data_IF_198267516850
#
_entry.id   IF_198267516850
#
_cell.length_a   1.000
_cell.length_b   1.000
_cell.length_c   1.000
_cell.angle_alpha   90.00
_cell.angle_beta   90.00
_cell.angle_gamma   90.00
#
_symmetry.space_group_name_H-M   'P 1'
#
loop_
_entity.id
_entity.type
_entity.pdbx_description
1 polymer ?
#
# COMPACT_ATOMS: atom_id res chain seq x y z
N UNK A 1 -20.09 9.91 12.04
CA UNK A 1 -19.62 11.21 12.58
C UNK A 1 -20.79 12.57 12.73
N UNK A 2 -19.95 13.69 13.27
CA UNK A 2 -21.12 14.80 13.50
C UNK A 2 -20.79 15.58 12.65
N UNK A 3 -19.67 16.24 12.52
CA UNK A 3 -18.83 16.81 11.68
C UNK A 3 -17.03 17.04 12.01
N UNK A 4 -17.16 18.44 11.40
CA UNK A 4 -15.73 18.86 11.43
C UNK A 4 -15.40 19.48 12.02
N UNK A 5 -14.41 20.15 12.66
CA UNK A 5 -14.24 21.63 13.61
C UNK A 5 -14.01 22.45 12.54
N UNK A 6 -13.35 22.33 11.41
CA UNK A 6 -12.76 23.22 10.53
C UNK A 6 -13.65 23.61 9.36
N UNK A 7 -14.16 24.61 9.46
CA UNK A 7 -15.66 25.03 8.93
C UNK A 7 -15.94 24.63 7.25
N UNK A 8 -14.43 24.92 6.73
CA UNK A 8 -14.52 24.70 5.13
C UNK A 8 -14.59 22.62 5.01
N UNK A 9 -14.16 22.13 6.11
CA UNK A 9 -14.37 21.14 5.83
C UNK A 9 -15.66 20.17 6.16
N UNK A 10 -16.42 20.89 6.99
CA UNK A 10 -17.48 21.00 7.69
C UNK A 10 -18.61 21.12 6.53
N UNK A 11 -18.33 21.87 6.04
CA UNK A 11 -19.59 22.38 4.88
C UNK A 11 -19.56 21.55 3.30
N UNK A 12 -18.28 21.22 3.24
CA UNK A 12 -18.08 20.15 2.30
C UNK A 12 -18.61 18.65 2.59
N UNK A 13 -18.96 18.18 4.26
CA UNK A 13 -19.10 17.22 4.72
C UNK A 13 -20.76 17.09 5.10
N UNK A 14 -21.42 18.44 5.41
CA UNK A 14 -22.63 18.90 5.39
C UNK A 14 -23.48 19.02 4.03
N UNK A 15 -22.44 18.85 2.95
CA UNK A 15 -23.39 18.76 1.23
C UNK A 15 -23.07 17.11 0.88
N UNK A 16 -22.75 16.06 1.70
CA UNK A 16 -23.05 14.56 1.46
C UNK A 16 -24.23 14.37 2.01
N UNK A 17 -25.10 14.91 2.31
CA UNK A 17 -26.85 14.66 2.89
C UNK A 17 -26.74 13.59 3.88
N UNK A 18 -25.48 13.75 4.63
CA UNK A 18 -25.88 12.19 5.23
C UNK A 18 -25.04 11.21 5.06
N UNK A 19 -24.54 10.50 3.82
CA UNK A 19 -23.31 9.76 2.92
C UNK A 19 -22.45 10.20 3.55
N UNK A 20 -20.93 9.52 3.70
CA UNK A 20 -19.53 9.57 3.39
C UNK A 20 -18.65 8.81 2.86
N UNK A 21 -18.35 8.75 1.80
CA UNK A 21 -17.14 7.86 1.32
C UNK A 21 -16.30 7.90 2.35
N UNK A 22 -15.70 6.60 2.30
CA UNK A 22 -14.80 6.61 3.56
C UNK A 22 -13.71 6.15 3.09
N UNK A 23 -13.56 5.79 1.76
CA UNK A 23 -12.61 5.41 0.36
C UNK A 23 -12.29 3.78 1.01
N UNK A 24 -13.09 3.00 1.57
CA UNK A 24 -12.60 1.60 1.81
C UNK A 24 -13.26 0.72 0.72
N UNK A 25 -12.71 -0.50 0.30
CA UNK A 25 -13.44 -1.08 0.01
C UNK A 25 -13.73 -2.75 0.63
N UNK A 26 -15.01 -2.92 0.45
CA UNK A 26 -15.97 -3.85 1.45
C UNK A 26 -16.30 -4.76 0.88
N UNK A 27 -16.91 -6.02 1.21
CA UNK A 27 -17.49 -7.05 0.69
C UNK A 27 -18.46 -7.59 1.75
N UNK A 28 -19.94 -7.86 1.65
CA UNK A 28 -20.69 -8.46 2.37
C UNK A 28 -21.10 -9.43 2.39
N UNK A 29 -20.87 -10.19 3.16
CA UNK A 29 -20.90 -12.15 3.02
C UNK A 29 -22.61 -12.56 3.15
N UNK A 30 -22.88 -13.60 2.65
CA UNK A 30 -24.11 -14.21 2.90
C UNK A 30 -24.93 -13.63 4.12
N UNK A 31 -24.14 -13.87 4.65
CA UNK A 31 -24.90 -14.06 6.49
C UNK A 31 -25.02 -12.42 6.35
N UNK A 32 -24.54 -10.94 6.03
CA UNK A 32 -25.03 -9.70 5.66
C UNK A 32 -23.83 -9.38 6.59
N UNK A 33 -22.78 -9.80 7.09
CA UNK A 33 -21.62 -9.39 7.52
C UNK A 33 -20.53 -8.07 7.00
N UNK A 34 -20.35 -7.00 7.24
CA UNK A 34 -19.10 -6.48 6.39
C UNK A 34 -17.83 -6.81 6.61
N UNK A 35 -16.76 -6.64 5.54
CA UNK A 35 -15.76 -7.65 5.68
C UNK A 35 -14.72 -6.29 4.43
N UNK A 36 -14.10 -5.23 5.49
CA UNK A 36 -13.25 -4.68 4.45
C UNK A 36 -12.31 -5.08 4.18
N UNK A 37 -11.79 -5.23 2.73
CA UNK A 37 -10.61 -5.73 2.33
C UNK A 37 -9.73 -4.73 2.12
N UNK A 38 -9.63 -3.28 2.14
CA UNK A 38 -8.42 -2.14 2.06
C UNK A 38 -9.25 -0.68 2.22
N UNK A 39 -8.29 -0.09 1.58
CA UNK A 39 -8.43 1.27 1.27
C UNK A 39 -8.29 1.14 -0.61
N UNK A 40 -9.52 2.38 -1.24
CA UNK A 40 -9.12 2.45 -2.26
C UNK A 40 -8.21 3.09 -2.95
N UNK A 41 -7.26 3.91 -2.40
CA UNK A 41 -6.47 4.37 -2.84
C UNK A 41 -4.79 3.50 -2.21
N UNK A 42 -4.74 2.16 -2.12
CA UNK A 42 -4.11 1.51 -1.75
C UNK A 42 -4.13 0.02 -2.54
N UNK A 43 -4.82 -0.34 -3.33
CA UNK A 43 -5.01 -0.91 -4.71
C UNK A 43 -4.33 -0.08 -5.77
N UNK A 44 -4.19 -1.05 -7.02
CA UNK A 44 -3.30 -1.00 -8.01
C UNK A 44 -4.31 -1.88 -8.91
N UNK A 45 -4.23 -1.11 -9.82
CA UNK A 45 -4.99 -1.82 -11.47
C UNK A 45 -3.93 -2.02 -12.13
N UNK A 46 -3.24 -3.65 -11.93
CA UNK A 46 -2.15 -3.97 -13.09
C UNK A 46 -2.76 -5.03 -14.02
N UNK A 47 -2.82 -4.72 -15.40
CA UNK A 47 -3.34 -5.80 -16.41
C UNK A 47 -4.66 -5.41 -16.33
N UNK A 48 -5.10 -4.88 -15.70
CA UNK A 48 -6.88 -4.69 -15.57
C UNK A 48 -7.42 -5.39 -14.34
N UNK A 49 -6.62 -6.00 -13.50
CA UNK A 49 -7.14 -6.74 -11.93
C UNK A 49 -6.67 -5.81 -10.97
N UNK A 50 -7.61 -5.47 -9.66
CA UNK A 50 -7.22 -5.07 -8.64
C UNK A 50 -6.32 -5.68 -7.00
N UNK A 51 -4.99 -5.23 -7.84
CA UNK A 51 -4.25 -5.58 -6.50
C UNK A 51 -4.02 -4.82 -5.25
N UNK A 52 -4.13 -5.53 -4.25
CA UNK A 52 -4.00 -5.25 -3.08
C UNK A 52 -2.82 -4.58 -2.67
N UNK A 53 -2.12 -3.51 -2.08
CA UNK A 53 -0.53 -3.22 -1.61
C UNK A 53 -0.50 -3.60 -0.57
N UNK A 54 -1.73 -3.10 0.55
CA UNK A 54 -1.52 -3.50 2.03
C UNK A 54 -1.12 -5.12 2.26
N UNK A 55 -2.22 -6.00 0.82
CA UNK A 55 -2.00 -7.50 1.09
C UNK A 55 -0.55 -7.96 0.83
N UNK A 56 0.18 -7.32 -0.18
CA UNK A 56 1.79 -7.51 -0.36
C UNK A 56 2.40 -7.37 0.72
N UNK A 57 2.15 -6.06 0.97
CA UNK A 57 3.24 -5.48 2.39
C UNK A 57 2.77 -6.39 3.68
N UNK A 58 1.56 -6.74 3.61
CA UNK A 58 1.42 -7.91 4.80
C UNK A 58 1.82 -8.90 4.60
N UNK A 59 2.22 -9.20 3.46
CA UNK A 59 2.87 -11.15 3.15
C UNK A 59 4.58 -10.56 3.49
N UNK A 60 4.88 -9.60 2.85
CA UNK A 60 6.95 -8.89 3.32
C UNK A 60 6.90 -8.86 4.78
N UNK A 61 6.46 -8.41 5.50
CA UNK A 61 6.08 -7.93 6.57
C UNK A 61 7.36 -9.20 7.72
N UNK A 62 7.85 -9.06 8.17
CA UNK A 62 8.83 -9.94 8.95
C UNK A 62 9.05 -10.98 8.20
N UNK A 63 9.21 -10.90 6.70
CA UNK A 63 9.34 -12.20 6.17
C UNK A 63 10.66 -12.57 5.56
N UNK A 64 11.78 -11.66 6.07
CA UNK A 64 13.39 -11.19 5.67
C UNK A 64 13.91 -11.51 7.26
N UNK A 65 13.74 -12.26 7.91
CA UNK A 65 14.75 -12.25 9.94
C UNK A 65 16.41 -12.21 9.60
N UNK A 66 17.00 -12.80 8.15
CA UNK A 66 18.11 -12.88 8.52
C UNK A 66 18.47 -11.34 7.90
N UNK A 67 17.92 -10.39 7.55
CA UNK A 67 18.61 -8.94 7.37
C UNK A 67 18.08 -7.97 8.61
N UNK A 68 17.45 -9.55 9.62
CA UNK A 68 17.16 -7.97 11.05
C UNK A 68 15.71 -7.40 11.32
N UNK A 69 15.48 -6.94 12.22
CA UNK A 69 14.50 -6.26 12.84
C UNK A 69 14.30 -5.20 12.28
N UNK A 70 15.22 -4.52 11.72
CA UNK A 70 15.09 -3.09 11.01
C UNK A 70 14.40 -2.95 9.74
N UNK A 71 14.60 -4.49 8.52
CA UNK A 71 14.15 -4.49 7.22
C UNK A 71 12.89 -4.31 6.97
N UNK A 72 12.84 -2.91 6.60
CA UNK A 72 11.31 -3.00 6.03
C UNK A 72 11.39 -2.96 4.70
N UNK A 73 9.78 -2.64 4.47
CA UNK A 73 9.10 -3.09 3.03
C UNK A 73 8.50 -2.23 2.50
N UNK A 74 7.93 -1.04 1.81
CA UNK A 74 6.80 -0.74 1.60
C UNK A 74 6.73 -0.76 0.12
N UNK A 75 5.59 -0.93 -0.71
CA UNK A 75 4.68 -1.05 -1.96
C UNK A 75 4.18 0.08 -2.31
N UNK A 76 4.64 0.70 -3.44
CA UNK A 76 3.81 1.79 -4.27
C UNK A 76 3.54 1.48 -5.65
N UNK A 77 3.09 2.57 -6.07
CA UNK A 77 3.05 1.99 -7.30
C UNK A 77 3.45 2.92 -8.54
N UNK A 78 3.34 2.71 -9.81
CA UNK A 78 4.06 3.28 -10.33
C UNK A 78 3.61 3.32 -12.24
N UNK A 79 3.26 4.20 -12.78
CA UNK A 79 2.31 3.68 -14.43
C UNK A 79 3.14 3.53 -14.94
N UNK A 80 2.60 2.10 -15.52
CA UNK A 80 3.54 1.65 -16.92
C UNK A 80 2.41 1.52 -18.02
N UNK A 81 3.00 1.23 -18.88
CA UNK A 81 2.67 1.40 -20.75
C UNK A 81 1.96 0.56 -21.00
N UNK A 82 2.36 -1.18 -20.57
CA UNK A 82 1.44 -2.20 -20.72
C UNK A 82 0.51 -2.51 -20.07
N UNK A 83 0.91 -2.19 -18.68
CA UNK A 83 -0.13 -2.78 -17.45
C UNK A 83 -0.69 -2.20 -16.78
N UNK A 84 -0.86 -0.45 -17.12
CA UNK A 84 -1.85 0.41 -16.69
C UNK A 84 -0.89 0.82 -15.36
N UNK A 85 -0.72 -0.34 -14.48
CA UNK A 85 0.31 0.18 -13.00
C UNK A 85 1.10 -0.95 -12.70
N UNK A 86 2.65 -0.43 -12.47
CA UNK A 86 3.82 -1.50 -11.77
C UNK A 86 3.67 -1.83 -10.28
N UNK A 87 3.70 -2.53 -9.25
CA UNK A 87 4.00 -2.55 -8.02
C UNK A 87 5.81 -2.27 -7.82
N UNK A 88 6.09 -1.83 -6.76
CA UNK A 88 7.50 -1.10 -6.91
C UNK A 88 7.59 -1.76 -5.27
N UNK A 89 8.58 -2.37 -5.01
CA UNK A 89 8.80 -2.44 -3.58
C UNK A 89 10.03 -1.38 -3.52
N UNK A 90 9.85 -0.88 -2.30
CA UNK A 90 10.66 0.45 -1.36
C UNK A 90 11.22 -0.41 -0.31
N UNK A 91 13.00 -0.78 -0.28
CA UNK A 91 13.31 -1.31 1.12
C UNK A 91 14.60 -0.72 1.59
N UNK A 92 14.52 -0.46 2.78
CA UNK A 92 15.73 0.14 3.55
C UNK A 92 17.21 -1.16 3.91
N UNK A 93 17.21 -2.16 3.14
CA UNK A 93 18.10 -3.17 2.65
C UNK A 93 18.45 -3.41 1.23
N UNK A 94 19.43 -2.94 1.26
CA UNK A 94 20.52 -3.05 0.04
C UNK A 94 20.74 -4.26 -0.82
N UNK A 95 20.75 -5.61 -0.03
CA UNK A 95 21.01 -6.47 -0.40
C UNK A 95 19.73 -7.56 -0.98
N UNK A 96 18.57 -7.19 -0.16
CA UNK A 96 17.08 -7.81 -0.47
C UNK A 96 17.09 -7.66 -2.06
N UNK A 97 16.73 -9.34 -2.88
CA UNK A 97 16.67 -9.47 -4.16
C UNK A 97 14.93 -9.85 -4.52
N UNK A 98 14.95 -9.24 -5.70
CA UNK A 98 13.60 -9.68 -6.53
C UNK A 98 13.27 -11.15 -6.23
N UNK A 99 14.14 -11.73 -6.34
CA UNK A 99 13.91 -13.07 -6.19
C UNK A 99 13.36 -13.83 -5.23
N UNK A 100 13.52 -13.22 -3.89
CA UNK A 100 13.38 -13.81 -2.35
C UNK A 100 11.59 -12.86 -2.20
N UNK A 101 11.59 -11.69 -2.78
CA UNK A 101 10.49 -10.75 -2.55
C UNK A 101 8.89 -11.81 -3.24
N UNK A 102 10.00 -12.41 -5.01
CA UNK A 102 8.80 -13.38 -5.57
C UNK A 102 8.38 -15.05 -4.75
N UNK A 103 9.50 -15.56 -4.21
CA UNK A 103 9.21 -16.59 -3.40
C UNK A 103 8.54 -16.38 -2.54
N UNK A 104 8.61 -15.79 -1.82
CA UNK A 104 7.52 -14.84 -0.65
C UNK A 104 5.99 -14.66 -1.02
N UNK A 105 5.98 -14.06 -1.47
CA UNK A 105 4.90 -13.60 -2.37
C UNK A 105 4.38 -14.99 -3.18
N UNK A 106 4.08 -16.14 -3.51
CA UNK A 106 3.82 -16.80 -4.20
C UNK A 106 4.08 -17.84 -2.71
N UNK A 107 5.09 -18.07 -1.74
CA UNK A 107 4.32 -18.50 -1.01
C UNK A 107 3.53 -18.53 -0.09
N UNK A 108 2.62 -17.44 0.04
CA UNK A 108 1.87 -16.41 0.48
C UNK A 108 0.50 -16.47 -0.45
N UNK A 109 0.55 -17.41 -1.48
CA UNK A 109 -0.60 -17.85 -2.54
C UNK A 109 -0.86 -16.45 -3.33
N UNK A 110 -0.20 -15.42 -3.12
CA UNK A 110 -0.79 -14.09 -4.08
C UNK A 110 -0.37 -14.71 -5.34
N UNK A 111 -0.78 -13.90 -6.27
CA UNK A 111 -0.81 -13.96 -7.76
C UNK A 111 0.53 -13.50 -7.84
N UNK A 112 0.83 -13.38 -9.48
CA UNK A 112 2.04 -12.88 -9.93
C UNK A 112 1.71 -11.65 -10.30
N UNK A 113 0.68 -11.15 -10.36
CA UNK A 113 0.69 -9.72 -10.52
C UNK A 113 1.44 -8.47 -9.49
N UNK A 114 0.72 -9.59 -8.33
CA UNK A 114 1.24 -8.80 -7.09
C UNK A 114 2.94 -8.91 -6.82
N UNK A 115 3.60 -9.21 -7.90
CA UNK A 115 5.00 -9.39 -7.23
C UNK A 115 5.54 -8.00 -8.06
N UNK A 116 6.30 -7.17 -7.05
CA UNK A 116 6.99 -6.24 -7.64
C UNK A 116 7.88 -6.00 -9.08
N UNK A 117 7.73 -5.46 -9.64
CA UNK A 117 8.38 -5.44 -11.05
C UNK A 117 10.58 -4.74 -10.20
N UNK A 118 10.71 -3.66 -9.40
CA UNK A 118 12.05 -3.60 -8.97
C UNK A 118 11.59 -3.23 -7.53
N UNK A 119 13.38 -3.62 -6.91
CA UNK A 119 13.28 -2.84 -5.32
C UNK A 119 14.04 -1.51 -5.70
N UNK A 120 13.46 -0.50 -5.00
CA UNK A 120 13.96 0.64 -4.53
C UNK A 120 14.87 1.10 -3.40
N UNK A 121 15.86 1.22 -3.74
CA UNK A 121 16.44 0.83 -1.88
C UNK A 121 16.36 2.77 -1.11
N UNK A 122 16.51 2.90 -0.24
CA UNK A 122 16.21 3.81 0.28
C UNK A 122 16.93 3.69 1.68
N UNK A 123 17.40 4.97 2.08
CA UNK A 123 18.34 4.86 3.74
C UNK A 123 17.07 4.37 4.58
N UNK A 124 16.21 4.85 4.42
CA UNK A 124 14.65 4.99 5.80
C UNK A 124 13.52 4.72 4.39
N UNK A 125 12.57 3.86 5.45
CA UNK A 125 10.91 4.33 5.02
C UNK A 125 10.67 5.35 6.17
N UNK A 126 9.99 6.16 5.71
CA UNK A 126 9.25 7.09 6.74
C UNK A 126 7.95 6.79 7.40
N UNK A 127 7.80 6.95 8.54
CA UNK A 127 6.78 6.55 9.72
C UNK A 127 6.05 8.10 10.08
N UNK A 128 4.86 7.28 10.22
CA UNK A 128 3.80 8.12 11.17
C UNK A 128 4.16 7.76 12.90
N UNK A 129 3.41 9.04 13.23
CA UNK A 129 3.59 8.84 14.55
C UNK A 129 3.24 8.01 15.49
N UNK A 130 1.88 7.28 14.88
CA UNK A 130 1.78 5.46 15.29
C UNK A 130 2.64 4.22 14.57
N UNK A 131 3.68 4.93 14.31
CA UNK A 131 4.79 3.87 13.77
C UNK A 131 4.49 3.12 12.07
N UNK A 132 3.08 3.27 11.70
CA UNK A 132 2.79 3.12 10.55
C UNK A 132 3.74 3.66 9.08
N UNK A 133 3.92 3.16 8.42
CA UNK A 133 4.49 3.44 7.10
C UNK A 133 3.93 4.85 6.68
N UNK A 134 4.44 5.84 6.59
CA UNK A 134 4.07 6.96 5.81
C UNK A 134 4.42 6.82 4.58
N UNK A 135 3.06 6.63 3.48
CA UNK A 135 3.80 6.45 2.42
C UNK A 135 3.42 7.79 1.38
N UNK A 136 2.91 8.74 1.97
CA UNK A 136 3.10 10.28 1.43
C UNK A 136 4.07 10.72 1.38
N UNK A 137 5.08 10.39 2.87
CA UNK A 137 6.16 10.88 3.06
C UNK A 137 7.13 10.56 2.05
N UNK A 138 6.70 9.24 2.15
CA UNK A 138 7.69 7.77 1.01
C UNK A 138 7.87 8.64 -0.50
N UNK A 139 6.38 9.01 -0.92
CA UNK A 139 6.36 9.39 -2.43
C UNK A 139 7.27 10.67 -2.62
N UNK A 140 6.35 11.72 -1.76
CA UNK A 140 8.15 13.13 -1.81
C UNK A 140 9.13 12.99 -1.61
N UNK A 141 9.90 11.44 -0.61
CA UNK A 141 11.16 11.46 -0.55
C UNK A 141 11.42 11.28 -2.17
N UNK A 142 10.69 9.77 -2.84
CA UNK A 142 11.12 9.67 -3.97
C UNK A 142 11.05 10.43 -4.97
N UNK A 143 9.99 11.28 -5.27
CA UNK A 143 9.82 12.19 -5.80
C UNK A 143 10.99 13.70 -5.96
N UNK A 144 11.93 13.74 -4.85
CA UNK A 144 12.58 14.91 -4.35
C UNK A 144 13.84 14.47 -4.79
N UNK A 145 14.10 12.85 -5.28
CA UNK A 145 15.09 12.07 -5.73
C UNK A 145 16.35 12.26 -4.48
N UNK A 146 16.01 11.78 -3.08
CA UNK A 146 16.64 11.56 -1.82
C UNK A 146 16.64 10.14 -1.74
N UNK A 147 16.11 8.96 -2.84
CA UNK A 147 16.41 7.57 -2.81
C UNK A 147 17.83 7.63 -2.74
#
# INVERSE_FOLDING_TARGET
>A
MKGYLNPEANAAFQALGGWYDTGDIAAVDPSGFLHILGRLKRFAKVSGEMVSLTAVEDALAGAFPHYGLRCQIAVITRPDEEKGEALIAVANEPRLQLAEIRAVIKAKGLNNLSVPREILVVPSIPKLGTGKIDHRGLQRQLAEGKA
#
